data_IF_451953830545
#
_entry.id   IF_451953830545
#
_cell.length_a   1.000
_cell.length_b   1.000
_cell.length_c   1.000
_cell.angle_alpha   90.00
_cell.angle_beta   90.00
_cell.angle_gamma   90.00
#
_symmetry.space_group_name_H-M   'P 1'
#
loop_
_entity.id
_entity.type
_entity.pdbx_description
1 polymer ?
#
# COMPACT_ATOMS: atom_id res chain seq x y z
N UNK A 1 15.25 -2.61 -7.28
CA UNK A 1 14.40 -2.97 -6.96
C UNK A 1 12.75 -1.59 -6.22
N UNK A 2 13.00 -1.93 -5.08
CA UNK A 2 12.78 -0.78 -3.99
C UNK A 2 12.59 0.82 -4.41
N UNK A 3 12.85 1.27 -5.55
CA UNK A 3 12.97 2.40 -6.23
C UNK A 3 11.92 2.23 -7.77
N UNK A 4 11.73 1.09 -8.02
CA UNK A 4 10.62 0.74 -8.81
C UNK A 4 11.68 1.44 -10.58
N UNK A 5 12.75 0.90 -10.35
CA UNK A 5 13.55 0.93 -11.55
C UNK A 5 14.47 -0.46 -12.16
N UNK A 6 13.59 -1.62 -11.94
CA UNK A 6 13.92 -2.88 -11.86
C UNK A 6 13.89 -2.78 -13.95
N UNK A 7 12.50 -2.20 -14.32
CA UNK A 7 12.93 -2.93 -15.93
C UNK A 7 11.43 -3.66 -15.87
N UNK A 8 10.48 -3.95 -15.01
CA UNK A 8 9.94 -5.13 -14.86
C UNK A 8 8.57 -4.82 -14.78
N UNK A 9 8.19 -3.55 -14.63
CA UNK A 9 6.85 -3.38 -14.56
C UNK A 9 5.68 -3.76 -15.29
N UNK A 10 5.69 -4.52 -16.52
CA UNK A 10 4.91 -5.02 -17.12
C UNK A 10 4.27 -6.81 -17.16
N UNK A 11 2.96 -7.13 -16.97
CA UNK A 11 2.67 -8.79 -16.93
C UNK A 11 2.38 -8.77 -17.79
N UNK A 12 3.47 -9.49 -18.93
CA UNK A 12 3.81 -9.58 -20.68
C UNK A 12 3.21 -10.89 -20.18
N UNK A 13 2.54 -11.47 -21.15
CA UNK A 13 1.78 -13.13 -21.45
C UNK A 13 1.47 -13.36 -19.87
N UNK A 14 1.31 -12.84 -18.46
CA UNK A 14 0.63 -13.39 -17.40
C UNK A 14 -0.63 -13.73 -18.07
N UNK A 15 -1.19 -14.97 -17.30
CA UNK A 15 -2.80 -14.92 -17.26
C UNK A 15 -3.54 -14.87 -15.65
N UNK A 16 -4.61 -14.82 -15.92
CA UNK A 16 -5.43 -14.64 -14.29
C UNK A 16 -4.75 -15.61 -13.30
N UNK A 17 -4.52 -16.82 -13.96
CA UNK A 17 -4.71 -18.14 -12.99
C UNK A 17 -2.91 -18.10 -12.78
N UNK A 18 -2.20 -17.37 -13.38
CA UNK A 18 -0.98 -17.23 -13.06
C UNK A 18 -0.54 -16.20 -11.91
N UNK A 19 -1.46 -15.16 -12.09
CA UNK A 19 -1.27 -14.18 -10.79
C UNK A 19 -2.30 -14.71 -9.79
N UNK A 20 -2.75 -15.87 -9.54
CA UNK A 20 -2.75 -16.67 -8.57
C UNK A 20 -1.70 -17.42 -7.77
N UNK A 21 -0.72 -17.58 -8.57
CA UNK A 21 0.15 -18.50 -8.15
C UNK A 21 1.80 -17.81 -7.78
N UNK A 22 1.37 -17.73 -6.46
CA UNK A 22 2.85 -16.41 -6.52
C UNK A 22 4.30 -17.03 -6.97
N UNK A 23 4.50 -18.70 -6.41
CA UNK A 23 5.85 -18.80 -7.25
C UNK A 23 6.00 -18.76 -8.35
N UNK A 24 4.90 -19.25 -9.01
CA UNK A 24 4.98 -18.65 -10.90
C UNK A 24 5.42 -17.69 -11.32
N UNK A 25 4.85 -16.44 -10.68
CA UNK A 25 4.70 -15.17 -10.67
C UNK A 25 6.82 -14.79 -10.46
N UNK A 26 7.23 -15.03 -9.47
CA UNK A 26 8.01 -14.95 -8.72
C UNK A 26 9.42 -15.19 -9.89
N UNK A 27 8.86 -16.52 -10.30
CA UNK A 27 9.84 -17.50 -11.37
C UNK A 27 9.70 -16.80 -12.40
N UNK A 28 8.92 -16.24 -13.18
CA UNK A 28 8.06 -15.49 -14.01
C UNK A 28 9.14 -14.72 -14.27
N UNK A 29 8.85 -13.33 -13.29
CA UNK A 29 9.93 -12.45 -13.10
C UNK A 29 11.55 -12.34 -13.41
N UNK A 30 11.85 -13.36 -12.28
CA UNK A 30 13.29 -13.59 -12.10
C UNK A 30 13.71 -13.93 -13.04
N UNK A 31 12.86 -15.12 -14.45
CA UNK A 31 13.66 -15.12 -15.88
C UNK A 31 13.21 -13.79 -16.67
N UNK A 32 12.95 -12.94 -16.40
CA UNK A 32 11.76 -11.75 -17.49
C UNK A 32 13.09 -10.86 -17.33
N UNK A 33 13.97 -10.88 -18.92
CA UNK A 33 14.92 -9.80 -19.38
C UNK A 33 14.23 -8.01 -19.03
N UNK A 34 14.70 -7.38 -18.03
CA UNK A 34 14.19 -6.01 -17.91
C UNK A 34 14.31 -5.24 -19.65
N UNK A 35 12.91 -4.48 -19.56
CA UNK A 35 12.56 -3.58 -20.11
C UNK A 35 13.18 -2.26 -20.54
N UNK A 36 12.80 -1.30 -21.36
CA UNK A 36 13.97 -0.31 -21.96
C UNK A 36 13.84 0.88 -20.92
N UNK A 37 12.96 0.42 -19.83
CA UNK A 37 12.33 1.37 -18.50
C UNK A 37 13.89 0.57 -17.43
N UNK A 38 14.89 -0.13 -17.56
CA UNK A 38 15.54 -0.17 -16.61
C UNK A 38 16.02 1.06 -15.91
N UNK A 39 16.54 0.97 -14.97
CA UNK A 39 16.83 2.50 -14.25
C UNK A 39 16.50 3.61 -14.20
N UNK A 40 15.08 3.47 -14.62
CA UNK A 40 14.27 4.71 -14.53
C UNK A 40 13.29 4.76 -13.79
N UNK A 41 12.39 5.69 -12.86
CA UNK A 41 11.34 5.61 -12.47
C UNK A 41 9.93 5.29 -13.01
N UNK A 42 9.81 4.10 -12.99
CA UNK A 42 8.39 3.40 -13.62
C UNK A 42 7.96 2.44 -12.72
N UNK A 43 6.61 2.80 -12.10
CA UNK A 43 5.93 2.18 -11.19
C UNK A 43 5.84 0.79 -11.73
N UNK A 44 5.82 -0.71 -10.85
CA UNK A 44 5.70 -1.35 -10.65
C UNK A 44 4.78 -1.75 -9.86
N UNK A 45 3.19 -1.70 -10.42
CA UNK A 45 2.08 -1.70 -9.75
C UNK A 45 2.02 -3.59 -9.15
N UNK A 46 1.65 -4.02 -9.71
CA UNK A 46 1.76 -5.45 -9.23
C UNK A 46 2.82 -6.25 -9.01
N UNK A 47 3.72 -6.20 -10.16
CA UNK A 47 4.94 -7.09 -10.36
C UNK A 47 6.04 -6.68 -9.19
N UNK A 48 6.06 -5.08 -7.81
CA UNK A 48 6.96 -5.19 -7.08
C UNK A 48 6.34 -6.11 -6.18
N UNK A 49 4.99 -6.13 -6.00
CA UNK A 49 4.75 -7.55 -4.82
C UNK A 49 5.64 -8.77 -5.46
N UNK A 50 5.43 -9.62 -6.09
CA UNK A 50 6.04 -10.37 -6.40
C UNK A 50 7.63 -10.57 -6.39
N UNK A 51 8.57 -9.36 -7.19
CA UNK A 51 9.76 -8.87 -6.90
C UNK A 51 10.16 -9.13 -5.36
N UNK A 52 9.56 -8.44 -4.49
CA UNK A 52 9.93 -8.18 -3.03
C UNK A 52 9.35 -9.93 -2.66
N UNK A 53 8.31 -10.50 -2.62
CA UNK A 53 8.17 -12.22 -2.25
C UNK A 53 9.42 -12.91 -2.93
N UNK A 54 9.79 -12.77 -3.82
CA UNK A 54 10.66 -13.35 -4.29
C UNK A 54 12.22 -12.97 -4.15
N UNK A 55 12.32 -12.37 -3.66
CA UNK A 55 13.58 -11.86 -2.92
C UNK A 55 13.63 -12.51 -1.37
N UNK A 56 12.70 -11.72 -0.64
CA UNK A 56 12.30 -12.24 0.56
C UNK A 56 12.56 -13.97 0.81
N UNK A 57 11.62 -14.32 -0.23
CA UNK A 57 11.86 -16.45 -0.24
C UNK A 57 13.10 -16.60 -0.48
N UNK A 58 13.90 -16.12 -1.61
CA UNK A 58 15.06 -16.76 -1.99
C UNK A 58 15.88 -16.30 -0.70
N UNK A 59 15.90 -15.32 0.41
CA UNK A 59 16.65 -15.03 1.45
C UNK A 59 16.26 -15.89 2.92
N UNK A 60 14.74 -16.11 3.21
CA UNK A 60 13.95 -16.61 4.38
C UNK A 60 13.82 -17.98 4.26
N UNK A 61 13.71 -18.69 2.97
CA UNK A 61 12.93 -19.74 2.84
C UNK A 61 11.28 -19.52 2.89
N UNK A 62 10.78 -18.26 3.23
CA UNK A 62 9.37 -18.22 3.73
C UNK A 62 8.91 -17.22 3.09
N UNK A 63 7.31 -17.70 2.60
CA UNK A 63 6.42 -17.00 1.57
C UNK A 63 6.04 -15.46 2.27
N UNK A 64 5.49 -14.63 1.43
CA UNK A 64 5.63 -13.40 1.96
C UNK A 64 4.70 -13.19 2.94
N UNK A 65 3.34 -14.36 2.38
CA UNK A 65 2.12 -13.94 3.94
C UNK A 65 2.48 -14.14 5.09
N UNK A 66 3.47 -15.66 5.39
CA UNK A 66 4.27 -15.74 6.89
C UNK A 66 5.02 -15.17 7.18
N UNK A 67 5.85 -13.85 6.31
CA UNK A 67 6.50 -13.02 6.71
C UNK A 67 6.06 -11.57 7.36
N UNK A 68 4.60 -11.36 6.49
CA UNK A 68 3.75 -10.32 7.19
C UNK A 68 3.53 -10.70 8.30
N UNK A 69 2.87 -11.76 8.55
CA UNK A 69 2.16 -11.95 9.94
C UNK A 69 3.33 -12.06 10.94
N UNK A 70 4.78 -12.94 10.82
CA UNK A 70 5.45 -12.78 11.80
C UNK A 70 6.55 -11.90 11.93
N UNK A 71 6.82 -10.75 10.69
CA UNK A 71 7.79 -9.44 10.93
C UNK A 71 6.98 -9.07 11.40
N UNK A 72 5.80 -8.28 10.37
CA UNK A 72 4.85 -7.29 11.03
C UNK A 72 4.11 -7.47 11.62
N UNK A 73 2.77 -7.99 11.47
CA UNK A 73 1.77 -8.06 11.93
C UNK A 73 1.95 -8.72 14.18
N UNK A 74 2.45 -9.61 13.98
CA UNK A 74 2.86 -9.63 15.28
C UNK A 74 3.63 -9.12 16.26
N UNK A 75 4.64 -8.28 15.52
CA UNK A 75 5.59 -7.69 16.24
C UNK A 75 4.99 -6.26 16.63
N UNK A 76 3.47 -5.77 15.62
CA UNK A 76 3.44 -4.59 15.89
C UNK A 76 1.72 -5.23 17.17
N UNK A 77 1.77 -6.39 17.74
CA UNK A 77 0.74 -6.77 18.48
C UNK A 77 -0.69 -6.07 17.96
N UNK A 78 -0.96 -6.60 16.71
CA UNK A 78 -1.92 -6.31 16.08
C UNK A 78 -2.41 -7.62 14.93
N UNK A 79 -3.67 -7.61 15.04
CA UNK A 79 -4.97 -8.94 14.74
C UNK A 79 -5.36 -7.92 13.21
N UNK A 80 -5.36 -6.47 12.77
CA UNK A 80 -5.70 -6.00 11.58
C UNK A 80 -4.95 -5.82 10.76
N UNK A 81 -3.77 -6.56 9.99
CA UNK A 81 -2.53 -6.63 9.26
C UNK A 81 -2.75 -7.94 9.08
N UNK A 82 -3.30 -7.66 7.46
CA UNK A 82 -3.15 -9.60 6.70
C UNK A 82 -2.75 -9.23 5.47
N UNK A 83 -1.66 -10.36 4.96
CA UNK A 83 -2.14 -10.48 3.42
C UNK A 83 -2.58 -11.40 2.65
N UNK A 84 -3.82 -11.14 2.36
CA UNK A 84 -5.09 -11.74 1.89
C UNK A 84 -5.86 -12.33 2.98
N UNK A 85 -6.88 -13.35 2.15
CA UNK A 85 -8.06 -13.13 3.51
C UNK A 85 -7.50 -13.70 4.88
N UNK A 86 -8.22 -12.72 5.59
CA UNK A 86 -7.86 -13.02 7.29
C UNK A 86 -8.30 -14.46 7.87
N UNK A 87 -7.47 -15.17 8.87
CA UNK A 87 -8.12 -16.57 8.75
C UNK A 87 -9.67 -16.63 9.91
N UNK A 88 -10.36 -17.63 9.67
CA UNK A 88 -11.84 -17.75 9.79
C UNK A 88 -11.93 -16.86 11.13
N UNK A 89 -11.20 -17.26 12.00
CA UNK A 89 -11.39 -17.12 13.67
C UNK A 89 -10.85 -15.81 13.85
N UNK A 90 -10.36 -14.92 13.06
CA UNK A 90 -10.05 -13.36 13.20
C UNK A 90 -10.78 -12.23 13.36
N UNK A 91 -10.49 -11.40 14.72
CA UNK A 91 -11.33 -10.39 14.66
C UNK A 91 -11.84 -9.79 13.26
N UNK A 92 -10.51 -9.55 12.52
CA UNK A 92 -10.69 -8.70 11.90
C UNK A 92 -11.09 -9.22 10.31
N UNK A 93 -12.16 -8.81 9.88
CA UNK A 93 -13.34 -9.38 8.60
C UNK A 93 -12.74 -8.20 7.24
N UNK A 94 -13.15 -9.23 5.75
CA UNK A 94 -12.69 -8.88 4.92
C UNK A 94 -14.40 -7.76 4.61
N UNK A 95 -14.15 -6.65 4.15
CA UNK A 95 -15.43 -6.05 3.74
C UNK A 95 -15.18 -5.87 2.41
N UNK A 96 -16.76 -6.14 2.17
CA UNK A 96 -17.54 -6.18 0.93
C UNK A 96 -17.00 -4.66 -0.05
N UNK A 97 -16.44 -5.33 -1.06
CA UNK A 97 -16.16 -4.05 -1.97
C UNK A 97 -16.76 -3.87 -3.19
N UNK A 98 -17.38 -2.23 -2.75
CA UNK A 98 -17.95 -1.53 -3.58
C UNK A 98 -17.40 -0.78 -4.79
N UNK A 99 -18.02 -1.67 -6.03
CA UNK A 99 -17.77 -1.00 -7.37
C UNK A 99 -18.94 0.16 -8.23
N UNK A 100 -18.69 1.18 -8.61
CA UNK A 100 -19.91 1.80 -9.65
C UNK A 100 -20.28 0.99 -10.51
N UNK A 101 -21.41 0.33 -10.34
CA UNK A 101 -22.32 -0.18 -11.20
C UNK A 101 -22.42 0.00 -13.03
N UNK A 102 -21.92 1.22 -13.03
CA UNK A 102 -21.75 1.80 -14.17
C UNK A 102 -20.61 1.36 -15.10
N UNK A 103 -19.42 1.11 -14.18
CA UNK A 103 -18.11 0.92 -14.78
C UNK A 103 -18.56 -0.52 -15.31
N UNK A 104 -18.79 -1.68 -14.29
CA UNK A 104 -18.97 -3.17 -14.53
C UNK A 104 -20.06 -3.54 -15.73
N UNK A 105 -20.82 -2.66 -15.88
CA UNK A 105 -22.19 -2.66 -16.87
C UNK A 105 -21.59 -2.55 -18.35
N UNK A 106 -20.51 -1.80 -18.19
CA UNK A 106 -19.84 -0.98 -19.55
C UNK A 106 -18.98 -1.63 -20.31
N UNK A 107 -19.60 -2.59 -20.95
CA UNK A 107 -18.51 -2.97 -22.49
C UNK A 107 -18.13 -1.89 -22.98
N UNK A 108 -18.57 -0.87 -23.51
CA UNK A 108 -17.51 0.00 -24.14
C UNK A 108 -16.31 0.62 -23.60
N UNK A 109 -16.44 1.15 -22.09
CA UNK A 109 -15.30 1.59 -21.39
C UNK A 109 -14.79 0.21 -20.91
N UNK A 110 -14.95 -1.03 -20.83
CA UNK A 110 -14.11 -2.12 -20.88
C UNK A 110 -13.26 -2.33 -21.77
N UNK A 111 -13.90 -2.53 -23.25
CA UNK A 111 -13.29 -2.41 -24.49
C UNK A 111 -12.18 -1.20 -24.80
N UNK A 112 -12.49 0.17 -24.49
CA UNK A 112 -12.06 1.22 -24.48
C UNK A 112 -10.39 1.32 -23.23
N UNK A 113 -10.87 0.75 -22.54
CA UNK A 113 -9.80 0.42 -21.35
C UNK A 113 -8.72 -0.30 -21.98
N UNK A 114 -9.34 -1.36 -22.63
CA UNK A 114 -8.26 -2.37 -23.48
C UNK A 114 -7.34 -1.92 -24.52
N UNK A 115 -7.75 -1.43 -25.51
CA UNK A 115 -7.89 -0.22 -26.23
C UNK A 115 -6.71 0.56 -25.39
N UNK A 116 -6.89 1.40 -24.61
CA UNK A 116 -6.27 2.46 -23.86
C UNK A 116 -4.75 1.36 -23.21
N UNK A 117 -5.05 0.33 -22.75
CA UNK A 117 -4.04 -0.03 -22.18
C UNK A 117 -3.09 -0.44 -23.06
N UNK A 118 -3.45 -0.55 -24.56
CA UNK A 118 -2.32 -1.09 -25.64
C UNK A 118 -1.36 0.42 -25.60
N UNK A 119 -2.58 1.28 -25.81
CA UNK A 119 -2.07 2.80 -26.64
C UNK A 119 -1.51 3.43 -25.58
N UNK A 120 -1.82 3.91 -24.48
CA UNK A 120 -1.23 4.80 -23.45
C UNK A 120 -0.67 4.54 -22.14
N UNK A 121 0.32 5.34 -21.37
CA UNK A 121 1.51 4.84 -20.43
C UNK A 121 1.34 3.18 -19.81
N UNK A 122 2.74 3.82 -20.05
CA UNK A 122 3.17 2.19 -18.72
C UNK A 122 2.55 1.81 -17.66
N UNK A 123 1.67 2.71 -17.02
CA UNK A 123 0.65 2.71 -15.71
C UNK A 123 -0.38 1.60 -15.40
N UNK A 124 -0.57 1.88 -16.88
CA UNK A 124 -2.56 1.46 -17.33
C UNK A 124 -1.89 -0.15 -17.21
N UNK A 125 -0.83 -0.25 -18.20
CA UNK A 125 0.06 -1.93 -18.48
C UNK A 125 0.44 -2.29 -17.24
N UNK A 126 0.88 -2.03 -16.14
CA UNK A 126 1.42 -2.45 -14.71
C UNK A 126 0.77 -2.86 -13.91
N UNK A 127 -1.16 -2.52 -14.30
CA UNK A 127 -1.57 -2.75 -13.39
C UNK A 127 -3.13 -3.33 -14.00
N UNK A 128 -3.02 -3.56 -14.99
CA UNK A 128 -3.98 -4.13 -15.92
C UNK A 128 -3.45 -5.72 -16.61
N UNK A 129 -4.29 -6.71 -15.60
CA UNK A 129 -4.29 -8.08 -16.58
C UNK A 129 -5.58 -8.33 -17.14
N UNK A 130 -5.62 -9.24 -17.69
CA UNK A 130 -7.28 -9.94 -18.51
C UNK A 130 -8.19 -10.35 -17.66
N UNK A 131 -9.18 -9.99 -16.88
CA UNK A 131 -10.31 -11.19 -16.12
C UNK A 131 -10.11 -9.84 -14.93
N UNK A 132 -9.18 -8.64 -14.65
CA UNK A 132 -8.94 -7.77 -13.65
C UNK A 132 -10.12 -7.52 -13.11
N UNK A 133 -11.38 -6.92 -13.65
CA UNK A 133 -12.86 -6.50 -13.10
C UNK A 133 -13.22 -8.02 -12.41
N UNK A 134 -13.38 -8.72 -13.25
CA UNK A 134 -14.02 -9.81 -12.78
C UNK A 134 -13.68 -10.26 -11.33
N UNK A 135 -12.00 -10.88 -11.56
CA UNK A 135 -11.22 -10.77 -9.92
C UNK A 135 -11.65 -9.98 -9.04
N UNK A 136 -11.77 -8.33 -9.23
CA UNK A 136 -12.18 -7.70 -8.02
C UNK A 136 -13.57 -7.58 -7.88
N UNK A 137 -14.32 -8.12 -8.38
CA UNK A 137 -16.08 -8.64 -8.39
C UNK A 137 -15.95 -9.80 -7.47
N UNK A 138 -14.81 -10.55 -7.43
CA UNK A 138 -15.04 -11.65 -6.69
C UNK A 138 -15.01 -12.95 -7.76
N UNK A 139 -14.91 -12.80 -8.69
CA UNK A 139 -15.18 -14.13 -9.59
C UNK A 139 -13.52 -14.70 -9.59
N UNK A 140 -12.61 -14.40 -8.76
CA UNK A 140 -11.37 -15.28 -9.01
C UNK A 140 -11.17 -15.02 -7.40
N UNK A 141 -10.56 -15.91 -6.56
CA UNK A 141 -10.25 -15.78 -5.32
C UNK A 141 -9.22 -15.43 -4.97
N UNK A 142 -8.79 -13.92 -5.32
CA UNK A 142 -7.43 -13.30 -5.42
C UNK A 142 -7.29 -13.33 -4.05
N UNK A 143 -7.93 -13.15 -2.57
CA UNK A 143 -8.03 -12.86 -1.23
C UNK A 143 -6.88 -14.08 -0.71
N UNK A 144 -7.27 -15.43 -1.63
CA UNK A 144 -6.88 -16.75 -1.50
C UNK A 144 -5.59 -16.78 -1.47
N UNK A 145 -5.48 -16.09 -2.82
CA UNK A 145 -3.40 -15.75 -3.83
C UNK A 145 -2.71 -15.03 -2.79
N UNK A 146 -1.79 -14.89 -3.03
CA UNK A 146 -0.32 -14.35 -2.69
C UNK A 146 -0.20 -13.13 -3.56
N UNK A 147 -0.79 -11.96 -3.25
CA UNK A 147 -0.28 -10.48 -4.45
C UNK A 147 0.20 -9.45 -3.42
N UNK A 148 0.95 -9.67 -3.14
CA UNK A 148 1.54 -8.70 -2.41
C UNK A 148 1.47 -7.52 -2.13
N UNK A 149 1.55 -7.03 -3.34
CA UNK A 149 1.14 -5.42 -4.27
C UNK A 149 -0.44 -5.26 -3.92
N UNK A 150 -1.38 -6.24 -3.84
CA UNK A 150 -2.85 -6.05 -4.66
C UNK A 150 -3.85 -6.34 -3.31
N UNK A 151 -3.19 -7.26 -2.34
CA UNK A 151 -4.58 -8.08 -1.61
C UNK A 151 -4.32 -7.97 -0.39
N UNK A 152 -3.63 -6.81 0.31
CA UNK A 152 -3.71 -7.04 1.84
C UNK A 152 -5.14 -6.36 2.40
N UNK A 153 -5.02 -6.88 3.48
CA UNK A 153 -6.22 -6.93 3.94
C UNK A 153 -5.86 -5.73 5.49
N UNK A 154 -6.61 -4.39 5.74
CA UNK A 154 -6.01 -3.69 7.05
C UNK A 154 -7.52 -3.27 7.83
N UNK A 155 -7.19 -2.98 8.97
CA UNK A 155 -8.21 -1.97 9.47
C UNK A 155 -7.04 -0.45 9.48
N UNK A 156 -8.12 0.75 9.79
CA UNK A 156 -7.29 1.83 10.07
C UNK A 156 -6.69 2.12 10.71
N UNK A 157 -6.45 1.81 11.85
CA UNK A 157 -6.18 1.37 13.10
C UNK A 157 -4.48 0.77 13.36
N UNK A 158 -4.42 -0.51 12.62
CA UNK A 158 -3.03 -1.28 12.34
C UNK A 158 -2.43 -0.66 11.39
N UNK A 159 -3.20 -0.06 10.09
CA UNK A 159 -2.12 0.10 9.53
C UNK A 159 -1.50 2.09 9.71
N UNK A 160 -2.31 2.46 10.57
CA UNK A 160 -1.64 3.17 11.52
C UNK A 160 -0.69 3.35 12.20
N UNK A 161 -1.26 2.07 13.32
CA UNK A 161 0.26 1.45 14.04
C UNK A 161 1.67 1.47 12.93
N UNK A 162 1.71 0.81 12.32
CA UNK A 162 2.54 0.35 11.46
C UNK A 162 3.13 1.95 10.70
N UNK A 163 2.46 2.68 10.41
CA UNK A 163 2.91 3.85 10.19
C UNK A 163 3.62 4.54 11.44
N UNK A 164 2.85 4.58 12.89
CA UNK A 164 3.35 5.04 13.90
C UNK A 164 4.71 4.91 14.02
N UNK A 165 4.66 3.30 14.29
CA UNK A 165 5.70 2.84 14.38
C UNK A 165 7.42 3.68 13.49
N UNK A 166 7.03 3.92 12.41
CA UNK A 166 7.81 4.74 11.46
C UNK A 166 8.10 5.79 11.71
N UNK A 167 7.00 7.14 12.19
CA UNK A 167 7.36 7.81 12.84
C UNK A 167 8.12 8.20 13.86
N UNK A 168 8.18 6.91 14.98
CA UNK A 168 8.24 7.26 15.85
C UNK A 168 9.81 6.57 15.80
N UNK A 169 10.59 6.18 14.91
CA UNK A 169 11.94 6.09 14.62
C UNK A 169 11.90 4.21 15.08
N UNK A 170 11.20 3.74 14.63
CA UNK A 170 10.82 2.28 14.49
C UNK A 170 10.62 1.54 15.49
N UNK A 171 9.72 2.18 16.46
CA UNK A 171 9.84 2.03 17.82
C UNK A 171 8.24 2.23 18.47
N UNK A 172 7.17 1.49 18.65
CA UNK A 172 6.16 1.84 18.93
C UNK A 172 5.62 0.68 20.30
N UNK A 173 4.99 1.81 21.77
CA UNK A 173 4.61 1.37 22.86
C UNK A 173 5.78 0.22 23.46
N UNK A 174 6.73 1.05 23.43
CA UNK A 174 8.62 -0.16 23.79
C UNK A 174 8.90 -1.34 22.99
N UNK A 175 7.92 -1.72 22.12
CA UNK A 175 8.20 -2.68 20.95
C UNK A 175 8.96 -1.90 20.09
N UNK A 176 10.57 -2.31 19.48
CA UNK A 176 10.95 -2.17 18.56
C UNK A 176 11.01 -2.69 17.42
N UNK A 177 10.35 -2.43 16.69
CA UNK A 177 9.43 -2.92 15.22
C UNK A 177 11.22 -2.36 13.81
N UNK A 178 11.68 -1.36 13.75
CA UNK A 178 12.61 -1.33 13.09
C UNK A 178 14.14 -0.73 13.11
N UNK A 179 14.78 -0.72 13.18
CA UNK A 179 16.53 -0.49 13.64
C UNK A 179 16.17 1.26 13.43
N UNK A 180 16.91 2.01 14.12
CA UNK A 180 16.74 3.49 13.59
C UNK A 180 17.46 3.71 12.51
N UNK A 181 18.88 3.26 12.12
CA UNK A 181 19.43 3.74 10.71
C UNK A 181 18.22 3.00 9.54
N UNK A 182 17.60 1.46 9.83
CA UNK A 182 16.79 2.06 8.60
C UNK A 182 15.40 3.03 8.61
N UNK A 183 15.00 3.46 9.49
CA UNK A 183 13.99 4.26 9.43
C UNK A 183 14.97 5.83 9.19
N UNK A 184 16.40 6.16 9.57
CA UNK A 184 16.57 7.47 9.09
C UNK A 184 17.08 7.21 7.48
N UNK A 185 17.47 5.69 7.16
CA UNK A 185 17.54 5.20 5.51
C UNK A 185 16.30 5.48 5.36
N UNK A 186 15.16 5.52 5.32
CA UNK A 186 13.61 5.82 4.74
C UNK A 186 13.53 7.46 4.67
N UNK A 187 14.42 7.72 5.94
CA UNK A 187 13.86 9.73 5.51
C UNK A 187 15.03 10.35 4.56
N UNK A 188 16.19 9.74 5.09
CA UNK A 188 17.47 10.36 3.69
C UNK A 188 17.17 10.55 2.24
N UNK A 189 17.63 10.69 1.35
CA UNK A 189 17.47 10.70 -0.35
C UNK A 189 16.25 10.70 -0.53
N UNK A 190 15.26 11.05 0.39
CA UNK A 190 13.63 11.43 -0.79
C UNK A 190 13.67 13.22 -1.60
N UNK A 191 14.95 13.44 -1.65
CA UNK A 191 14.85 14.64 -2.35
C UNK A 191 15.01 14.58 -3.93
N UNK A 192 15.15 13.78 -4.25
CA UNK A 192 15.15 13.51 -5.74
C UNK A 192 13.49 13.39 -6.07
N UNK A 193 12.71 14.25 -6.89
CA UNK A 193 11.71 13.90 -7.19
C UNK A 193 11.75 13.61 -8.81
N UNK A 194 11.72 12.45 -9.45
CA UNK A 194 11.71 11.76 -10.77
C UNK A 194 10.43 11.73 -11.28
N UNK A 195 9.63 12.33 -12.16
CA UNK A 195 8.98 12.04 -13.31
C UNK A 195 8.53 10.46 -13.45
N UNK A 196 7.86 9.48 -12.65
CA UNK A 196 7.61 8.18 -12.94
C UNK A 196 6.82 8.05 -14.40
N UNK A 197 7.74 6.87 -15.17
CA UNK A 197 7.76 6.97 -16.41
C UNK A 197 6.10 6.19 -17.10
N UNK A 198 5.24 4.96 -15.71
CA UNK A 198 4.09 5.00 -15.88
C UNK A 198 3.45 5.47 -15.52
N UNK A 199 3.04 6.59 -14.20
CA UNK A 199 2.33 7.05 -13.28
C UNK A 199 2.13 8.53 -13.91
N UNK A 200 2.86 8.89 -14.93
CA UNK A 200 3.13 10.79 -15.33
C UNK A 200 3.15 11.50 -14.30
N UNK A 201 3.58 11.20 -12.95
CA UNK A 201 3.58 12.35 -11.94
C UNK A 201 4.79 12.05 -11.53
N UNK A 202 5.35 13.45 -11.04
CA UNK A 202 6.72 13.30 -10.26
C UNK A 202 6.68 12.84 -8.68
N UNK A 203 7.15 11.31 -8.29
CA UNK A 203 7.09 10.98 -7.43
C UNK A 203 8.80 10.50 -6.78
N UNK A 204 9.03 10.19 -5.59
CA UNK A 204 9.96 10.32 -5.40
C UNK A 204 9.87 8.80 -4.52
N UNK A 205 10.24 7.56 -5.06
CA UNK A 205 10.16 6.39 -4.35
C UNK A 205 11.49 5.76 -3.77
N UNK A 206 11.21 5.72 -2.31
CA UNK A 206 12.20 5.27 -2.06
C UNK A 206 12.07 4.30 -1.06
N UNK A 207 12.70 3.16 -1.17
CA UNK A 207 12.61 1.93 0.00
C UNK A 207 11.29 1.59 -0.04
N UNK A 208 10.54 1.58 -1.25
CA UNK A 208 9.07 0.91 -1.07
C UNK A 208 8.13 2.02 -0.86
N UNK A 209 8.53 3.02 -0.78
CA UNK A 209 7.53 4.37 -0.10
C UNK A 209 7.66 5.37 -1.53
N UNK A 210 6.46 6.68 -1.34
CA UNK A 210 6.86 7.66 -2.10
C UNK A 210 6.57 8.66 -1.14
N UNK A 211 7.18 9.70 -1.39
CA UNK A 211 6.59 11.18 -0.97
C UNK A 211 5.75 12.19 -1.94
N UNK A 212 4.59 12.88 -1.85
CA UNK A 212 3.97 13.35 -2.91
C UNK A 212 4.91 15.02 -3.35
N UNK A 213 4.29 14.96 -4.83
CA UNK A 213 5.12 16.11 -5.54
C UNK A 213 4.41 17.43 -4.44
N UNK A 214 3.56 17.68 -3.64
CA UNK A 214 3.30 18.76 -3.18
C UNK A 214 3.92 18.80 -1.54
N UNK A 215 4.91 18.82 -1.55
CA UNK A 215 5.84 18.48 -0.32
C UNK A 215 5.30 19.48 1.01
N UNK A 216 4.96 20.52 0.99
CA UNK A 216 4.75 21.41 2.11
C UNK A 216 2.95 21.32 2.37
N UNK A 217 2.49 20.62 1.59
CA UNK A 217 1.36 20.06 2.20
C UNK A 217 1.24 18.96 2.54
N UNK A 218 1.34 17.90 2.17
CA UNK A 218 1.58 16.51 2.87
C UNK A 218 2.97 16.36 2.79
N UNK A 219 3.74 16.98 3.63
CA UNK A 219 5.40 15.97 4.01
C UNK A 219 5.35 14.75 4.80
N UNK A 220 6.73 14.19 4.98
CA UNK A 220 6.63 12.81 5.52
C UNK A 220 6.82 11.46 4.16
N UNK A 221 6.36 10.61 4.14
CA UNK A 221 6.06 9.87 2.97
C UNK A 221 5.17 8.18 3.31
N UNK A 222 4.44 7.44 2.15
CA UNK A 222 4.03 6.85 2.71
C UNK A 222 3.83 5.88 1.71
N UNK A 223 2.29 5.23 0.91
CA UNK A 223 1.49 4.63 0.02
C UNK A 223 0.36 5.23 0.05
N UNK A 224 -0.24 5.48 -1.61
CA UNK A 224 -1.33 5.36 -1.84
C UNK A 224 -1.64 4.43 -2.68
N UNK A 225 -2.79 4.34 -2.66
CA UNK A 225 -3.43 3.11 -3.45
C UNK A 225 -4.59 3.12 -4.25
N UNK A 226 -4.64 2.61 -5.44
CA UNK A 226 -5.70 2.88 -6.60
C UNK A 226 -6.77 2.77 -6.14
N UNK A 227 -7.33 2.29 -5.04
CA UNK A 227 -8.64 2.23 -4.78
C UNK A 227 -8.70 3.34 -3.71
N UNK A 228 -7.62 4.04 -3.49
CA UNK A 228 -7.90 5.16 -2.13
C UNK A 228 -7.58 5.51 -0.92
N UNK A 229 -7.01 4.07 -1.00
CA UNK A 229 -6.74 3.49 0.85
C UNK A 229 -5.20 4.18 1.36
N UNK A 230 -4.98 4.72 2.18
CA UNK A 230 -3.59 5.22 2.05
C UNK A 230 -3.06 5.28 3.75
N UNK A 231 -1.48 5.06 3.50
CA UNK A 231 -0.72 4.98 4.99
C UNK A 231 0.10 5.76 4.65
N UNK A 232 0.29 6.91 5.78
CA UNK A 232 1.53 8.19 6.02
C UNK A 232 2.14 8.11 6.94
N UNK A 233 3.11 8.80 7.15
CA UNK A 233 4.13 8.74 8.07
C UNK A 233 4.76 9.89 8.18
N UNK A 234 5.10 10.83 8.81
CA UNK A 234 6.08 12.21 9.15
C UNK A 234 6.37 12.04 10.47
N UNK A 235 7.89 11.28 10.12
CA UNK A 235 8.62 11.37 11.44
C UNK A 235 9.19 12.72 11.78
N UNK A 236 9.10 14.13 10.87
CA UNK A 236 9.05 15.55 11.87
C UNK A 236 8.31 15.68 12.41
N UNK A 237 7.47 15.28 12.62
CA UNK A 237 5.70 15.49 13.30
C UNK A 237 5.84 14.12 14.35
N UNK A 238 6.07 13.19 13.98
CA UNK A 238 5.70 11.91 14.72
C UNK A 238 4.08 11.47 14.44
N UNK A 239 4.04 11.94 13.40
CA UNK A 239 2.30 11.79 12.92
C UNK A 239 2.39 10.60 12.41
N UNK A 240 1.25 9.92 12.55
CA UNK A 240 1.54 8.78 11.57
C UNK A 240 -0.20 8.82 11.28
N UNK A 241 -0.88 8.41 9.80
CA UNK A 241 -2.21 8.17 8.91
C UNK A 241 -2.69 7.39 8.44
N UNK A 242 -3.80 7.12 8.56
CA UNK A 242 -4.02 5.39 7.84
C UNK A 242 -5.72 5.78 7.47
N UNK A 243 -6.08 6.26 6.14
CA UNK A 243 -7.16 5.87 5.64
C UNK A 243 -7.70 4.55 4.77
N UNK A 244 -8.39 3.54 5.03
CA UNK A 244 -9.15 2.25 4.84
C UNK A 244 -10.43 2.53 4.50
N UNK A 245 -10.80 1.95 2.98
CA UNK A 245 -12.43 1.89 2.65
C UNK A 245 -12.34 1.45 1.61
N UNK A 246 -13.57 0.83 1.24
CA UNK A 246 -14.00 -0.44 0.86
C UNK A 246 -14.71 -0.15 -0.75
N UNK A 247 -14.59 1.13 -1.19
CA UNK A 247 -14.90 1.84 -2.22
C UNK A 247 -13.70 1.77 -3.56
N UNK A 248 -13.91 0.57 -4.84
CA UNK A 248 -12.87 0.75 -5.76
C UNK A 248 -13.42 1.46 -6.76
N UNK A 249 -12.31 1.92 -7.56
CA UNK A 249 -12.45 2.66 -8.91
C UNK A 249 -14.08 3.70 -9.21
N UNK A 250 -13.93 3.99 -8.09
CA UNK A 250 -15.02 5.20 -7.52
C UNK A 250 -14.31 6.54 -8.68
N UNK A 251 -15.55 7.09 -9.46
CA UNK A 251 -14.74 8.91 -9.99
C UNK A 251 -14.49 9.71 -8.93
N UNK A 252 -14.50 9.18 -7.70
CA UNK A 252 -14.66 9.54 -6.31
C UNK A 252 -13.04 9.87 -5.58
N UNK A 253 -12.66 8.68 -6.41
CA UNK A 253 -11.22 8.98 -5.92
C UNK A 253 -10.53 9.63 -5.60
N UNK A 254 -10.43 10.78 -6.78
CA UNK A 254 -9.53 11.93 -6.85
C UNK A 254 -10.18 13.04 -5.84
N UNK A 255 -11.35 12.84 -5.32
CA UNK A 255 -11.98 13.87 -4.78
C UNK A 255 -11.66 13.43 -3.08
N UNK A 256 -11.71 11.66 -2.47
CA UNK A 256 -11.55 11.33 -1.40
C UNK A 256 -10.26 11.73 -1.19
N UNK A 257 -8.86 11.57 -2.75
CA UNK A 257 -7.60 11.81 -1.91
C UNK A 257 -7.53 13.14 -1.93
N UNK A 258 -8.24 14.06 -2.44
CA UNK A 258 -7.69 15.81 -1.76
C UNK A 258 -8.48 16.02 -0.54
N UNK A 259 -9.75 15.31 0.05
CA UNK A 259 -10.29 15.68 1.29
C UNK A 259 -9.11 14.67 2.05
N UNK A 260 -8.33 13.23 1.99
CA UNK A 260 -7.84 13.34 2.59
C UNK A 260 -5.97 13.53 3.17
N UNK A 261 -5.59 14.60 1.92
CA UNK A 261 -4.68 15.74 2.11
C UNK A 261 -4.83 16.56 2.84
N UNK A 262 -6.44 17.22 2.94
CA UNK A 262 -6.54 18.41 3.83
C UNK A 262 -7.21 17.87 5.33
N UNK A 263 -7.59 16.81 5.62
CA UNK A 263 -7.77 16.12 7.15
C UNK A 263 -5.99 16.02 7.48
N UNK A 264 -5.02 15.32 6.57
CA UNK A 264 -3.57 15.23 7.30
C UNK A 264 -2.72 16.38 7.54
N UNK A 265 -3.27 17.58 7.00
CA UNK A 265 -3.52 18.54 6.82
C UNK A 265 -3.25 19.85 8.46
N UNK A 266 -4.65 19.55 8.70
CA UNK A 266 -5.32 19.55 9.72
C UNK A 266 -4.74 18.97 11.37
N UNK A 267 -4.71 17.56 10.79
CA UNK A 267 -4.20 17.13 11.71
C UNK A 267 -2.90 17.02 11.72
N UNK A 268 -1.99 17.20 11.20
CA UNK A 268 -0.64 17.80 11.26
C UNK A 268 -0.23 19.52 12.04
N UNK A 269 -1.20 20.39 11.65
CA UNK A 269 -0.66 21.27 12.37
C UNK A 269 -1.70 21.55 13.92
N UNK A 270 -2.81 20.34 14.27
CA UNK A 270 -3.03 20.23 15.82
C UNK A 270 -2.17 19.57 16.42
N UNK A 271 -0.70 18.48 15.79
CA UNK A 271 -0.37 17.99 16.14
C UNK A 271 1.19 18.84 16.46
N UNK A 272 1.45 19.78 15.69
CA UNK A 272 2.37 20.59 16.02
C UNK A 272 1.88 21.76 17.42
N UNK A 273 0.65 22.16 17.14
CA UNK A 273 0.54 23.05 18.18
C UNK A 273 0.60 22.05 19.56
N UNK A 274 -0.03 21.17 19.35
CA UNK A 274 -0.40 20.08 20.73
C UNK A 274 1.31 20.21 21.68
N UNK A 275 2.32 19.65 20.63
CA UNK A 275 3.27 19.83 21.06
C UNK A 275 4.31 21.69 21.55
N UNK A 276 3.94 22.25 20.97
CA UNK A 276 4.14 23.12 21.42
C UNK A 276 3.36 23.98 22.70
N UNK A 277 2.68 23.31 23.32
CA UNK A 277 1.74 23.50 24.63
C UNK A 277 2.53 22.77 25.01
N UNK A 278 2.66 21.61 25.24
CA UNK A 278 3.64 20.57 26.06
C UNK A 278 1.98 19.13 25.99
N UNK A 279 1.52 19.47 25.43
CA UNK A 279 0.42 18.33 25.37
C UNK A 279 1.06 16.61 25.40
N UNK A 280 0.74 16.02 26.22
CA UNK A 280 1.06 14.62 25.95
C UNK A 280 -0.08 13.66 25.57
N UNK A 281 0.39 12.64 24.93
CA UNK A 281 -0.75 10.96 24.36
C UNK A 281 -1.56 10.89 25.82
N UNK A 282 -2.61 10.45 26.14
CA UNK A 282 -3.42 10.61 26.91
C UNK A 282 -3.51 8.96 27.17
N UNK A 283 -3.45 8.53 25.90
CA UNK A 283 -3.72 6.76 25.41
C UNK A 283 -2.69 6.63 24.65
N UNK A 284 -2.38 5.40 24.91
CA UNK A 284 -0.71 4.94 23.88
C UNK A 284 -1.29 4.52 22.96
N UNK A 285 -0.91 4.78 21.74
CA UNK A 285 -0.97 5.31 20.09
C UNK A 285 -1.05 3.06 20.05
N UNK A 286 -2.23 3.18 19.26
CA UNK A 286 -2.56 1.21 18.80
C UNK A 286 -3.90 0.98 20.09
N UNK A 287 -3.98 1.46 21.45
CA UNK A 287 -4.65 1.26 22.45
C UNK A 287 -6.71 0.59 21.61
N UNK A 288 -6.72 -0.53 22.35
CA UNK A 288 -7.97 -1.06 21.84
C UNK A 288 -9.09 0.21 21.72
N UNK A 289 -9.86 0.55 21.10
CA UNK A 289 -11.43 1.22 20.97
C UNK A 289 -12.27 0.23 22.12
N UNK A 290 -12.12 0.79 23.26
CA UNK A 290 -13.49 0.31 23.80
C UNK A 290 -14.26 1.33 23.55
N UNK A 291 -15.36 0.37 23.36
CA UNK A 291 -16.79 0.83 23.03
C UNK A 291 -17.14 1.74 24.05
N UNK A 292 -17.48 3.22 24.11
CA UNK A 292 -18.41 3.68 25.24
C UNK A 292 -19.38 2.82 25.60
N UNK A 293 -19.95 2.24 26.83
CA UNK A 293 -20.63 1.61 27.21
C UNK A 293 -20.47 -0.27 27.69
N UNK A 294 -19.44 -0.80 27.30
CA UNK A 294 -18.72 -2.05 27.59
C UNK A 294 -18.67 -1.89 28.90
N UNK A 295 -18.28 -1.23 29.82
CA UNK A 295 -18.76 -1.34 31.04
C UNK A 295 -19.24 -0.75 32.00
N UNK A 296 -20.51 -1.61 32.16
CA UNK A 296 -21.44 -2.20 32.84
C UNK A 296 -22.52 -3.11 32.95
N UNK A 297 -22.14 -4.20 33.34
CA UNK A 297 -22.47 -5.29 33.45
C UNK A 297 -22.39 -6.25 34.25
#
# INVERSE_FOLDING_TARGET
MMRHQAGLSGLRGATQQDLLDHVVMEERLAAAVPGRLLGKSAYHALTFGWLMSGLARAVTGKDMRLLFREELAEPLDTDGLHLGRPPADAPTRVAEIIMPQDIAANAVLTCAMRRLAHRFSGGFRSMYFPGAIAAVQGEAPLLDAEIPAANGVATARALARMYGAIANGGEIDGIRFLSRELVTGLTRNRRQVLPDRNLLVPLNFHLGYHGMPIGNVMPGFGHVGLGGSIGWTDPETGVAFALVHNRLLSPLVMTDHAGFVGIYHLIRQAAAQARKRGYQPVTPFGAPYSEPGAAAG
#
